data_IF_589394907724
#
_entry.id   IF_589394907724
#
_cell.length_a   1.000
_cell.length_b   1.000
_cell.length_c   1.000
_cell.angle_alpha   90.00
_cell.angle_beta   90.00
_cell.angle_gamma   90.00
#
_symmetry.space_group_name_H-M   'P 1'
#
loop_
_entity.id
_entity.type
_entity.pdbx_description
1 polymer ?
#
# COMPACT_ATOMS: atom_id res chain seq x y z
N UNK A 1 7.77 0.13 20.31
CA UNK A 1 8.23 -0.43 19.03
C UNK A 1 7.36 0.19 17.97
N UNK A 2 8.17 0.89 17.08
CA UNK A 2 7.68 1.45 15.94
C UNK A 2 6.95 0.73 14.73
N UNK A 3 5.95 1.18 14.11
CA UNK A 3 5.43 0.30 12.96
C UNK A 3 6.52 -0.22 11.57
N UNK A 4 7.32 0.57 11.55
CA UNK A 4 8.51 0.29 10.79
C UNK A 4 9.10 -1.11 11.29
N UNK A 5 8.86 -1.61 12.73
CA UNK A 5 10.32 -2.29 13.00
C UNK A 5 8.74 -3.61 13.46
N UNK A 6 7.79 -3.41 13.27
CA UNK A 6 6.94 -4.30 13.81
C UNK A 6 5.95 -5.29 12.16
N UNK A 7 6.04 -3.84 11.40
CA UNK A 7 5.81 -4.68 10.06
C UNK A 7 7.08 -5.55 9.10
N UNK A 8 8.37 -5.15 9.35
CA UNK A 8 9.19 -5.71 8.60
C UNK A 8 10.40 -7.08 9.63
N UNK A 9 9.21 -7.20 10.89
CA UNK A 9 9.64 -8.03 11.74
C UNK A 9 9.65 -9.90 10.97
N UNK A 10 10.88 -10.24 10.49
CA UNK A 10 10.99 -11.65 9.86
C UNK A 10 10.07 -12.54 10.79
N UNK A 11 9.89 -12.93 11.95
CA UNK A 11 9.73 -13.20 12.89
C UNK A 11 8.40 -13.60 13.00
N UNK A 12 7.40 -12.20 12.78
CA UNK A 12 5.95 -12.21 12.25
C UNK A 12 5.66 -12.01 11.05
N UNK A 13 6.28 -11.71 10.11
CA UNK A 13 6.03 -12.20 8.38
C UNK A 13 6.44 -12.92 8.07
N UNK A 14 7.30 -13.82 8.42
CA UNK A 14 8.18 -14.45 7.79
C UNK A 14 9.32 -14.21 7.07
N UNK A 15 10.28 -15.26 6.24
CA UNK A 15 11.40 -14.67 5.37
C UNK A 15 11.05 -13.37 4.24
N UNK A 16 9.41 -13.22 4.02
CA UNK A 16 9.11 -12.59 2.93
C UNK A 16 8.78 -11.08 3.12
N UNK A 17 8.72 -11.26 4.66
CA UNK A 17 8.71 -9.41 5.65
C UNK A 17 8.79 -8.21 4.67
N UNK A 18 10.10 -8.00 4.08
CA UNK A 18 9.87 -7.19 2.98
C UNK A 18 9.45 -7.21 1.31
N UNK A 19 8.71 -8.54 1.33
CA UNK A 19 8.41 -8.80 -0.13
C UNK A 19 6.56 -8.12 -0.14
N UNK A 20 5.99 -7.63 -1.22
CA UNK A 20 4.57 -7.36 -1.47
C UNK A 20 3.80 -8.67 -2.37
N UNK A 21 3.23 -9.12 -0.72
CA UNK A 21 2.54 -10.41 -0.54
C UNK A 21 1.21 -10.16 -0.41
N UNK A 22 0.26 -9.69 -0.91
CA UNK A 22 -1.31 -9.34 -0.83
C UNK A 22 -1.71 -10.72 -0.51
N UNK A 23 -1.18 -11.70 -0.77
CA UNK A 23 -2.47 -13.08 -0.97
C UNK A 23 -1.91 -13.53 0.15
N UNK A 24 -1.34 -13.32 1.56
CA UNK A 24 -1.00 -13.57 2.76
C UNK A 24 -2.67 -13.49 3.54
N UNK A 25 -3.31 -12.02 3.28
CA UNK A 25 -4.66 -12.16 3.62
C UNK A 25 -5.51 -12.92 3.28
N UNK A 26 -5.37 -13.59 2.47
CA UNK A 26 -6.41 -14.60 1.66
C UNK A 26 -6.13 -15.77 2.39
N UNK A 27 -5.21 -16.46 3.39
CA UNK A 27 -5.58 -17.44 4.01
C UNK A 27 -5.64 -17.29 5.00
N UNK A 28 -6.07 -19.03 5.68
CA UNK A 28 -6.81 -19.23 6.98
C UNK A 28 -6.14 -18.62 8.32
N UNK A 29 -5.07 -18.08 7.75
CA UNK A 29 -4.11 -17.57 9.67
C UNK A 29 -3.90 -16.19 9.58
N UNK A 30 -4.63 -15.71 8.55
CA UNK A 30 -4.38 -14.11 8.09
C UNK A 30 -4.98 -13.42 9.62
N UNK A 31 -5.67 -13.84 10.17
CA UNK A 31 -6.62 -13.27 11.28
C UNK A 31 -5.44 -13.07 12.40
N UNK A 32 -4.41 -14.10 12.99
CA UNK A 32 -2.97 -13.91 13.80
C UNK A 32 -1.96 -12.83 13.49
N UNK A 33 -1.84 -12.62 11.92
CA UNK A 33 -1.54 -11.48 11.35
C UNK A 33 -1.95 -9.98 12.18
N UNK A 34 -3.47 -9.85 12.09
CA UNK A 34 -3.84 -8.90 11.69
C UNK A 34 -3.34 -8.40 13.32
N UNK A 35 -3.56 -8.86 14.38
CA UNK A 35 -3.02 -8.55 15.23
C UNK A 35 -1.48 -7.18 15.61
N UNK A 36 -0.83 -7.71 14.53
CA UNK A 36 0.83 -6.95 13.94
C UNK A 36 0.31 -5.88 13.26
N UNK A 37 -0.91 -5.48 12.47
CA UNK A 37 -0.66 -4.49 11.33
C UNK A 37 -1.25 -3.43 12.18
N UNK A 38 -0.17 -2.48 12.57
CA UNK A 38 -0.31 -1.44 13.23
C UNK A 38 -0.10 -0.05 12.41
N UNK A 39 -0.83 -0.09 11.04
CA UNK A 39 -0.72 0.97 10.17
C UNK A 39 -1.74 2.01 10.62
N UNK A 40 -2.51 2.31 11.16
CA UNK A 40 -3.66 3.12 11.91
C UNK A 40 -3.09 3.37 13.32
N UNK A 41 -1.66 2.65 13.59
CA UNK A 41 -1.59 2.58 15.13
C UNK A 41 -2.66 1.81 16.09
N UNK A 42 -2.40 1.61 17.10
CA UNK A 42 -3.91 0.98 18.13
C UNK A 42 -3.76 0.86 19.37
N UNK A 43 -5.07 1.00 20.29
CA UNK A 43 -5.05 0.86 21.39
C UNK A 43 -5.98 2.49 21.38
N UNK A 44 -5.76 3.17 22.52
CA UNK A 44 -6.35 4.98 22.70
C UNK A 44 -6.26 5.61 21.85
N UNK A 45 -4.80 5.38 21.83
CA UNK A 45 -4.50 6.69 20.50
C UNK A 45 -4.28 6.07 18.76
N UNK A 46 -5.15 5.05 18.02
CA UNK A 46 -5.21 4.75 16.98
C UNK A 46 -6.09 5.73 16.11
N UNK A 47 -5.79 5.73 15.06
CA UNK A 47 -6.18 6.64 13.74
C UNK A 47 -7.79 6.70 13.89
N UNK A 48 -7.89 7.78 14.67
CA UNK A 48 -9.83 8.20 14.40
C UNK A 48 -10.61 8.35 13.20
N UNK A 49 -9.53 8.13 12.16
CA UNK A 49 -10.09 7.96 10.24
C UNK A 49 -9.72 7.31 10.20
N UNK A 50 -9.79 5.97 10.59
CA UNK A 50 -9.22 4.42 10.23
C UNK A 50 -10.62 4.44 8.83
N UNK A 51 -11.96 4.48 9.56
CA UNK A 51 -13.09 4.22 8.27
C UNK A 51 -12.85 4.78 7.24
N UNK A 52 -12.78 6.40 7.25
CA UNK A 52 -12.64 7.10 6.33
C UNK A 52 -11.29 6.93 5.64
N UNK A 53 -10.60 6.35 6.13
CA UNK A 53 -9.23 6.05 5.35
C UNK A 53 -9.78 5.03 4.29
N UNK A 54 -9.89 4.09 5.03
CA UNK A 54 -10.40 2.69 4.13
C UNK A 54 -11.37 3.10 3.18
N UNK A 55 -12.39 3.64 3.77
CA UNK A 55 -13.39 4.53 2.19
C UNK A 55 -12.84 4.84 1.22
N UNK A 56 -11.77 5.54 1.83
CA UNK A 56 -11.40 6.70 0.75
C UNK A 56 -10.31 5.55 -0.63
N UNK A 57 -9.25 4.90 0.24
CA UNK A 57 -8.70 3.32 -0.55
C UNK A 57 -9.34 2.93 -1.48
N UNK A 58 -10.08 2.46 -1.27
CA UNK A 58 -11.10 1.33 -1.68
C UNK A 58 -11.87 2.01 -2.85
N UNK A 59 -12.43 3.20 -2.75
CA UNK A 59 -12.49 4.25 -3.90
C UNK A 59 -12.05 4.62 -4.73
N UNK A 60 -10.35 4.49 -4.21
CA UNK A 60 -9.40 5.56 -5.49
C UNK A 60 -8.57 4.31 -6.05
N UNK A 61 -8.33 3.04 -5.48
CA UNK A 61 -8.08 1.74 -6.08
C UNK A 61 -8.92 1.19 -6.77
N UNK A 62 -10.47 1.52 -6.77
CA UNK A 62 -11.30 0.84 -7.70
C UNK A 62 -11.18 1.78 -8.45
N UNK A 63 -11.53 2.88 -8.75
CA UNK A 63 -11.70 3.98 -9.57
C UNK A 63 -10.10 3.84 -11.14
N UNK A 64 -9.04 3.54 -10.33
CA UNK A 64 -7.46 3.96 -11.25
C UNK A 64 -8.06 2.67 -11.32
N UNK A 65 -7.87 0.87 -10.99
CA UNK A 65 -7.82 -0.17 -11.89
C UNK A 65 -8.77 -0.33 -13.42
N UNK A 66 -10.46 0.00 -12.27
CA UNK A 66 -11.58 0.42 -13.64
C UNK A 66 -11.30 1.12 -15.09
N UNK A 67 -10.43 2.55 -14.79
CA UNK A 67 -10.36 3.32 -15.69
C UNK A 67 -9.15 3.23 -16.50
N UNK A 68 -8.18 2.69 -15.84
CA UNK A 68 -6.56 3.13 -16.23
C UNK A 68 -6.05 1.12 -16.25
N UNK A 69 -5.17 1.80 -17.51
CA UNK A 69 -3.96 0.69 -17.18
C UNK A 69 -2.92 1.32 -16.31
N UNK A 70 -2.18 1.10 -15.16
CA UNK A 70 -1.09 1.53 -14.36
C UNK A 70 0.06 1.13 -14.79
N UNK A 71 1.31 1.71 -15.83
CA UNK A 71 2.64 1.15 -15.37
C UNK A 71 3.30 2.47 -15.22
N UNK A 72 4.46 1.91 -14.43
CA UNK A 72 5.77 2.39 -14.33
C UNK A 72 6.42 3.21 -15.38
N UNK A 73 6.46 4.68 -15.47
CA UNK A 73 7.21 5.14 -16.85
C UNK A 73 8.48 5.19 -16.91
N UNK A 74 8.75 4.40 -18.25
CA UNK A 74 10.64 3.82 -18.30
C UNK A 74 11.31 4.84 -17.43
N UNK A 75 11.39 6.24 -17.29
CA UNK A 75 12.16 6.93 -17.22
C UNK A 75 12.04 6.97 -15.26
N UNK A 76 11.45 6.05 -14.86
CA UNK A 76 11.70 6.13 -13.63
C UNK A 76 12.08 4.71 -13.28
N UNK A 77 13.20 4.65 -12.48
CA UNK A 77 14.54 3.23 -12.24
C UNK A 77 14.44 3.32 -10.61
N UNK A 78 14.37 2.59 -10.25
CA UNK A 78 14.51 2.12 -8.20
C UNK A 78 15.82 3.15 -8.03
N UNK A 79 16.42 3.84 -8.87
CA UNK A 79 17.67 4.51 -8.32
C UNK A 79 17.17 5.69 -8.11
N UNK A 80 15.98 6.15 -9.09
CA UNK A 80 14.92 7.60 -9.33
C UNK A 80 13.69 7.34 -7.89
N UNK A 81 14.02 6.46 -7.67
CA UNK A 81 12.78 6.33 -6.44
C UNK A 81 13.26 6.14 -5.17
N UNK A 82 13.98 7.43 -4.65
CA UNK A 82 14.67 7.61 -3.52
C UNK A 82 13.29 8.06 -2.51
N UNK A 83 12.75 6.97 -1.63
CA UNK A 83 11.82 6.84 -0.37
C UNK A 83 12.09 7.42 0.70
N UNK A 84 12.15 8.64 1.79
CA UNK A 84 12.32 8.58 2.75
C UNK A 84 10.81 8.02 3.94
N UNK A 85 11.21 7.30 4.61
CA UNK A 85 10.47 6.94 5.66
C UNK A 85 10.54 8.16 7.20
N UNK A 86 9.47 9.06 6.95
CA UNK A 86 9.72 10.34 7.96
C UNK A 86 8.20 10.06 8.81
N UNK A 87 7.97 9.20 9.01
CA UNK A 87 6.30 8.66 9.46
C UNK A 87 5.15 8.32 8.56
N UNK A 88 5.16 8.96 7.41
CA UNK A 88 4.61 9.26 6.20
C UNK A 88 5.88 8.93 5.00
N UNK A 89 5.81 7.81 4.59
CA UNK A 89 6.35 7.56 2.89
C UNK A 89 6.90 9.25 2.02
N UNK A 90 8.10 9.54 2.08
CA UNK A 90 7.89 10.89 1.32
C UNK A 90 8.92 11.08 0.55
N UNK A 91 8.73 11.08 -1.32
CA UNK A 91 9.53 11.28 -2.42
C UNK A 91 10.11 12.48 -2.19
N UNK A 92 11.42 13.09 -1.44
CA UNK A 92 11.81 14.26 -1.89
C UNK A 92 12.66 14.99 -3.49
N UNK A 93 12.38 14.19 -4.57
CA UNK A 93 12.26 14.29 -5.59
C UNK A 93 11.01 14.30 -6.74
N UNK A 94 11.10 13.85 -7.90
CA UNK A 94 10.42 13.68 -8.81
C UNK A 94 8.97 12.64 -8.72
N UNK A 95 9.13 12.28 -7.85
CA UNK A 95 7.94 11.33 -7.36
C UNK A 95 8.44 9.91 -7.78
N UNK A 96 7.02 9.10 -7.97
CA UNK A 96 6.84 7.91 -8.63
C UNK A 96 5.70 8.32 -9.85
N UNK A 97 7.19 8.28 -11.10
CA UNK A 97 6.67 8.59 -12.19
C UNK A 97 5.75 7.36 -12.57
N UNK A 98 4.49 7.15 -13.17
CA UNK A 98 3.45 6.36 -14.13
C UNK A 98 2.93 6.85 -14.90
N UNK A 99 3.16 5.99 -15.75
CA UNK A 99 2.07 6.03 -17.45
C UNK A 99 0.72 5.79 -17.03
N UNK A 100 -0.07 6.47 -17.21
CA UNK A 100 -1.68 5.92 -17.22
C UNK A 100 -2.60 5.93 -18.27
N UNK A 101 -2.66 4.68 -18.88
CA UNK A 101 -3.57 4.55 -20.22
C UNK A 101 -4.57 4.49 -19.81
N UNK A 102 -5.81 5.48 -20.22
CA UNK A 102 -7.24 4.63 -19.93
C UNK A 102 -7.75 3.59 -20.62
N UNK A 103 -8.40 2.59 -19.88
CA UNK A 103 -9.00 1.55 -20.35
C UNK A 103 -10.16 1.66 -20.68
N UNK A 104 -10.89 1.50 -21.78
CA UNK A 104 -11.79 2.01 -23.24
C UNK A 104 -13.17 1.63 -22.01
N UNK A 105 -13.96 2.49 -21.01
CA UNK A 105 -15.00 2.06 -20.95
C UNK A 105 -15.41 1.03 -22.01
N UNK A 106 -16.21 -0.24 -21.47
CA UNK A 106 -16.99 -0.59 -21.41
C UNK A 106 -18.50 -0.28 -21.68
N UNK A 107 -18.14 0.49 -22.57
CA UNK A 107 -20.10 1.39 -22.52
C UNK A 107 -20.34 0.24 -23.50
N UNK A 108 -21.30 -0.65 -22.78
CA UNK A 108 -22.19 -1.74 -23.54
C UNK A 108 -23.68 -1.13 -22.59
N UNK A 109 -24.24 -0.91 -23.68
CA UNK A 109 -25.59 -0.53 -23.54
C UNK A 109 -26.42 0.53 -22.56
#
# INVERSE_FOLDING_TARGET
MGAYSVHFDEAIWGSDARSFVPERWLKPDAMELERYLVTFSKGARMCIGINLAYAEITMTLAKLFLSFDVQIHPSCTAETIEGLDRFIKIYPKDGICVSLATRRAIVQQ
#
